data_IF_315616200609
#
_entry.id   IF_315616200609
#
_cell.length_a   1.000
_cell.length_b   1.000
_cell.length_c   1.000
_cell.angle_alpha   90.00
_cell.angle_beta   90.00
_cell.angle_gamma   90.00
#
_symmetry.space_group_name_H-M   'P 1'
#
loop_
_entity.id
_entity.type
_entity.pdbx_description
1 polymer ?
#
# COMPACT_ATOMS: atom_id res chain seq x y z
N UNK A 1 14.24 10.56 8.02
CA UNK A 1 13.11 11.42 7.94
C UNK A 1 12.32 11.35 8.10
N UNK A 2 11.75 12.26 8.59
CA UNK A 2 10.10 12.78 9.26
C UNK A 2 9.20 13.20 7.54
N UNK A 3 8.15 12.69 7.32
CA UNK A 3 7.17 12.82 6.87
C UNK A 3 5.95 13.43 7.49
N UNK A 4 6.25 14.94 7.94
CA UNK A 4 5.27 15.59 8.39
C UNK A 4 3.69 15.55 7.72
N UNK A 5 2.73 14.14 8.42
CA UNK A 5 1.48 13.64 7.84
C UNK A 5 1.24 12.61 7.30
N UNK A 6 2.13 12.10 7.09
CA UNK A 6 1.99 10.41 6.80
C UNK A 6 1.42 9.55 7.55
N UNK A 7 0.26 8.92 7.25
CA UNK A 7 -0.03 7.58 8.31
C UNK A 7 1.10 6.73 8.69
N UNK A 8 0.87 6.54 9.73
CA UNK A 8 2.15 6.01 10.68
C UNK A 8 2.58 4.51 9.76
N UNK A 9 1.64 3.22 9.48
CA UNK A 9 1.50 2.47 8.03
C UNK A 9 2.95 2.63 7.55
N UNK A 10 2.51 3.65 6.47
CA UNK A 10 3.45 4.61 6.18
C UNK A 10 4.88 4.62 6.20
N UNK A 11 4.94 5.05 7.32
CA UNK A 11 6.58 5.26 7.90
C UNK A 11 7.20 3.91 8.49
N UNK A 12 5.59 3.32 8.86
CA UNK A 12 6.61 1.91 9.21
C UNK A 12 6.91 0.84 7.77
N UNK A 13 6.25 1.42 6.73
CA UNK A 13 6.50 0.44 5.69
C UNK A 13 7.97 1.19 5.07
N UNK A 14 7.93 2.03 4.81
CA UNK A 14 9.04 2.84 4.40
C UNK A 14 10.23 2.58 5.39
N UNK A 15 10.06 2.57 6.55
CA UNK A 15 11.63 2.02 7.53
C UNK A 15 11.74 0.31 6.96
N UNK A 16 10.49 -0.78 7.22
CA UNK A 16 10.96 -2.01 6.43
C UNK A 16 11.41 -1.89 5.16
N UNK A 17 11.17 -1.23 4.46
CA UNK A 17 11.89 -1.13 2.84
C UNK A 17 13.47 -0.34 2.95
N UNK A 18 14.12 0.10 3.91
CA UNK A 18 14.95 0.57 4.40
C UNK A 18 16.09 -0.31 5.14
N UNK A 19 15.84 -1.08 5.84
CA UNK A 19 16.14 -2.16 6.68
C UNK A 19 16.35 -3.07 5.92
N UNK A 20 15.67 -3.67 4.69
CA UNK A 20 15.87 -4.26 3.89
C UNK A 20 17.51 -4.07 3.14
N UNK A 21 17.00 -2.95 2.55
CA UNK A 21 18.58 -2.30 1.78
C UNK A 21 19.55 -2.57 2.33
N UNK A 22 19.81 -1.75 3.81
CA UNK A 22 20.76 -1.94 4.68
C UNK A 22 21.42 -3.22 5.21
N UNK A 23 20.61 -4.26 5.43
CA UNK A 23 20.81 -5.64 5.18
C UNK A 23 21.44 -6.18 4.39
N UNK A 24 20.91 -6.43 3.61
CA UNK A 24 21.22 -6.80 1.79
C UNK A 24 22.69 -5.54 1.83
N UNK A 25 22.68 -4.48 1.72
CA UNK A 25 24.08 -3.85 1.15
C UNK A 25 24.96 -4.22 2.49
N UNK A 26 24.80 -4.50 3.88
CA UNK A 26 26.31 -4.94 4.78
C UNK A 26 26.50 -6.38 4.24
N UNK A 27 25.70 -7.40 3.95
CA UNK A 27 25.84 -8.53 3.75
C UNK A 27 26.52 -8.74 1.87
N UNK A 28 26.53 -7.84 0.82
CA UNK A 28 26.97 -8.30 -0.29
C UNK A 28 28.17 -7.50 -0.17
N UNK A 29 28.18 -6.25 -0.09
CA UNK A 29 29.26 -5.16 -0.21
C UNK A 29 30.90 -5.32 1.21
N UNK A 30 30.40 -6.37 2.66
CA UNK A 30 31.14 -6.02 3.51
C UNK A 30 31.10 -5.56 4.65
N UNK A 31 30.87 -3.56 3.96
CA UNK A 31 31.03 -2.92 4.55
C UNK A 31 29.57 -1.97 4.83
N UNK A 32 30.10 -0.88 5.53
CA UNK A 32 28.54 0.07 5.26
C UNK A 32 29.28 1.58 5.03
N UNK A 33 29.95 1.85 4.35
CA UNK A 33 30.55 2.84 2.99
C UNK A 33 29.82 3.22 2.51
N UNK A 34 29.26 4.59 2.87
CA UNK A 34 28.03 4.93 1.60
C UNK A 34 28.99 4.71 0.04
N UNK A 35 30.06 5.43 -0.14
CA UNK A 35 30.62 5.54 -1.15
C UNK A 35 30.67 4.65 -2.53
N UNK A 36 30.54 3.00 -1.40
CA UNK A 36 30.03 1.96 -2.38
C UNK A 36 28.68 1.38 -2.76
N UNK A 37 27.70 2.68 -2.39
CA UNK A 37 26.67 2.63 -2.84
C UNK A 37 26.80 3.07 -4.50
N UNK A 38 26.63 1.86 -5.58
CA UNK A 38 26.52 2.43 -6.75
C UNK A 38 25.37 1.86 -7.62
N UNK A 39 25.19 1.85 -8.95
CA UNK A 39 24.27 1.22 -9.74
C UNK A 39 23.87 0.05 -9.70
N UNK A 40 25.30 -0.65 -9.55
CA UNK A 40 25.17 -1.91 -9.75
C UNK A 40 24.64 -2.45 -8.33
N UNK A 41 25.22 -2.07 -7.70
CA UNK A 41 24.60 -2.38 -5.91
C UNK A 41 22.79 -2.52 -5.81
N UNK A 42 22.39 -1.18 -6.72
CA UNK A 42 20.75 -1.50 -6.80
C UNK A 42 20.04 -2.75 -7.81
N UNK A 43 20.87 -2.67 -8.66
CA UNK A 43 20.80 -4.03 -9.54
C UNK A 43 20.64 -5.09 -9.30
N UNK A 44 21.46 -5.14 -8.29
CA UNK A 44 22.01 -6.31 -7.45
C UNK A 44 20.78 -7.10 -6.65
N UNK A 45 20.20 -5.63 -5.98
CA UNK A 45 19.17 -5.65 -4.70
C UNK A 45 17.75 -5.59 -5.57
N UNK A 46 17.49 -5.46 -6.25
CA UNK A 46 16.56 -5.45 -6.89
C UNK A 46 15.94 -6.82 -7.68
N UNK A 47 17.26 -7.44 -8.00
CA UNK A 47 17.37 -8.88 -8.06
C UNK A 47 17.42 -9.98 -7.48
N UNK A 48 17.60 -9.32 -6.22
CA UNK A 48 17.83 -10.19 -4.61
C UNK A 48 16.48 -9.86 -4.28
N UNK A 49 15.64 -9.17 -4.61
CA UNK A 49 14.13 -9.02 -3.90
C UNK A 49 13.78 -9.52 -4.80
N UNK A 50 13.63 -10.06 -5.96
CA UNK A 50 12.90 -10.88 -7.50
C UNK A 50 12.89 -12.36 -6.48
N UNK A 51 14.11 -12.89 -6.07
CA UNK A 51 14.52 -14.01 -5.13
C UNK A 51 14.03 -14.50 -3.99
N UNK A 52 13.99 -12.98 -3.14
CA UNK A 52 13.61 -13.62 -1.94
C UNK A 52 12.11 -13.49 -1.15
N UNK A 53 11.75 -15.10 -0.58
CA UNK A 53 10.77 -15.16 -0.23
C UNK A 53 10.23 -14.51 0.68
N UNK A 54 9.08 -13.75 1.07
CA UNK A 54 8.10 -13.59 1.71
C UNK A 54 7.20 -13.69 2.98
N UNK A 55 8.34 -13.74 4.09
CA UNK A 55 7.78 -14.59 5.33
C UNK A 55 6.40 -14.30 5.49
N UNK A 56 5.60 -13.69 5.17
CA UNK A 56 3.90 -13.27 5.34
C UNK A 56 3.11 -14.31 4.34
N UNK A 57 4.04 -14.63 3.10
CA UNK A 57 2.69 -14.65 1.95
C UNK A 57 3.37 -16.26 1.25
N UNK A 58 4.93 -16.64 1.92
CA UNK A 58 5.49 -17.68 1.20
C UNK A 58 6.33 -18.01 0.17
N UNK A 59 5.62 -16.78 -0.80
CA UNK A 59 6.32 -16.40 -2.15
C UNK A 59 7.11 -15.27 -2.52
N UNK A 60 7.78 -15.77 -3.50
CA UNK A 60 8.55 -14.35 -4.08
C UNK A 60 7.59 -12.93 -3.90
N UNK A 61 8.15 -11.80 -3.64
CA UNK A 61 7.88 -10.48 -3.86
C UNK A 61 7.01 -10.18 -4.96
N UNK A 62 5.81 -9.71 -4.93
CA UNK A 62 5.70 -9.20 -6.23
C UNK A 62 6.27 -8.03 -6.81
N UNK A 63 6.36 -7.71 -7.95
CA UNK A 63 6.42 -6.90 -9.01
C UNK A 63 6.35 -5.06 -7.99
N UNK A 64 5.31 -4.59 -7.97
CA UNK A 64 4.85 -3.84 -7.14
C UNK A 64 5.02 -3.49 -6.06
N UNK A 65 5.14 -4.33 -4.90
CA UNK A 65 6.15 -4.47 -3.95
C UNK A 65 7.51 -3.99 -3.97
N UNK A 66 8.33 -4.49 -4.57
CA UNK A 66 9.53 -4.48 -5.39
C UNK A 66 9.86 -2.73 -5.58
N UNK A 67 8.72 -1.94 -6.92
CA UNK A 67 8.64 -0.99 -7.40
C UNK A 67 8.91 -0.01 -6.04
N UNK A 68 8.11 -0.41 -5.05
CA UNK A 68 7.50 0.58 -4.04
C UNK A 68 9.10 0.46 -3.12
N UNK A 69 9.24 -0.60 -2.80
CA UNK A 69 10.92 -0.65 -2.41
C UNK A 69 11.86 0.33 -3.23
N UNK A 70 12.10 -0.14 -4.30
CA UNK A 70 12.83 1.03 -4.95
C UNK A 70 12.96 2.52 -4.85
N UNK A 71 11.21 2.49 -5.10
CA UNK A 71 11.33 4.33 -4.70
C UNK A 71 11.16 4.37 -3.27
N UNK A 72 11.18 3.72 -2.83
CA UNK A 72 11.72 4.05 -1.16
C UNK A 72 13.09 4.62 -0.72
N UNK A 73 13.82 3.37 -1.58
CA UNK A 73 15.51 3.75 -2.17
C UNK A 73 16.24 5.31 -2.54
N UNK A 74 15.37 5.02 -4.16
CA UNK A 74 15.53 6.23 -4.93
C UNK A 74 15.51 7.27 -4.05
N UNK A 75 14.21 7.83 -3.41
CA UNK A 75 14.36 8.67 -2.29
C UNK A 75 15.10 8.98 -1.44
N UNK A 76 15.55 7.89 -0.41
CA UNK A 76 16.70 7.88 0.28
C UNK A 76 17.93 8.20 -0.61
N UNK A 77 18.15 7.96 -1.62
CA UNK A 77 19.72 8.13 -2.47
C UNK A 77 19.81 9.20 -3.25
N UNK A 78 18.48 10.08 -3.48
CA UNK A 78 18.71 11.48 -4.16
C UNK A 78 18.81 12.34 -2.97
N UNK A 79 17.96 12.13 -1.21
CA UNK A 79 17.88 12.69 -0.58
C UNK A 79 19.62 12.76 0.11
N UNK A 80 20.31 11.79 0.21
CA UNK A 80 21.34 11.63 0.29
C UNK A 80 22.66 12.37 -0.45
N UNK A 81 22.22 12.19 -1.66
CA UNK A 81 23.18 12.95 -2.72
C UNK A 81 23.18 14.71 -2.77
N UNK A 82 22.01 14.73 -2.10
CA UNK A 82 21.67 15.97 -1.75
C UNK A 82 22.85 16.67 -0.33
N UNK A 83 22.60 15.98 0.59
CA UNK A 83 23.28 16.35 1.67
C UNK A 83 25.07 15.85 1.50
N UNK A 84 25.73 14.94 0.85
CA UNK A 84 26.66 14.67 0.54
C UNK A 84 26.76 13.84 -0.66
N UNK A 85 27.61 14.65 -1.97
CA UNK A 85 27.85 14.21 -3.55
C UNK A 85 28.27 12.89 -3.03
N UNK A 86 27.79 11.84 -3.96
CA UNK A 86 28.07 10.17 -3.75
C UNK A 86 29.14 10.40 -5.00
N UNK A 87 30.38 9.66 -4.84
CA UNK A 87 31.00 9.52 -6.02
C UNK A 87 31.00 9.08 -7.10
N UNK A 88 29.63 8.28 -7.44
CA UNK A 88 29.14 7.49 -9.03
C UNK A 88 27.65 8.54 -9.01
N UNK A 89 27.29 9.72 -8.23
CA UNK A 89 26.59 10.50 -8.94
C UNK A 89 24.59 9.94 -8.03
N UNK A 90 23.59 9.84 -9.11
CA UNK A 90 22.58 9.51 -8.25
C UNK A 90 22.41 7.68 -8.23
N UNK A 91 22.60 6.89 -7.23
CA UNK A 91 23.00 5.49 -7.09
C UNK A 91 21.81 4.97 -7.93
N UNK A 92 20.66 5.55 -8.27
CA UNK A 92 19.48 4.61 -9.28
C UNK A 92 19.34 5.47 -10.57
N UNK A 93 20.21 6.22 -10.86
CA UNK A 93 19.85 6.38 -12.22
C UNK A 93 19.36 5.52 -13.16
N UNK A 94 20.01 4.62 -13.62
CA UNK A 94 20.17 3.97 -14.52
C UNK A 94 19.35 2.10 -13.84
N UNK A 95 18.62 2.35 -12.99
CA UNK A 95 17.73 1.23 -12.33
C UNK A 95 15.95 1.90 -12.30
N UNK A 96 15.77 0.91 -13.67
CA UNK A 96 14.16 0.85 -14.06
C UNK A 96 13.25 0.04 -12.93
N UNK A 97 12.10 0.75 -12.97
CA UNK A 97 11.26 -0.20 -12.86
C UNK A 97 11.10 -1.46 -13.05
N UNK A 98 10.38 -2.36 -12.40
CA UNK A 98 10.16 -3.76 -13.05
C UNK A 98 8.71 -3.51 -13.62
N UNK A 99 8.25 -4.04 -14.45
CA UNK A 99 7.17 -4.15 -15.53
C UNK A 99 5.96 -4.94 -14.49
N UNK A 100 4.65 -4.22 -14.78
CA UNK A 100 3.93 -4.89 -13.79
C UNK A 100 2.53 -5.11 -14.64
N UNK A 101 1.59 -5.95 -14.37
CA UNK A 101 0.73 -5.85 -15.35
C UNK A 101 -0.25 -5.07 -14.77
N UNK A 102 -1.22 -4.78 -15.44
CA UNK A 102 -2.50 -3.84 -15.14
C UNK A 102 -3.51 -4.51 -13.95
N UNK A 103 -4.06 -4.09 -13.22
CA UNK A 103 -4.62 -4.44 -12.33
C UNK A 103 -5.77 -5.30 -12.79
N UNK A 104 -5.88 -6.81 -12.52
CA UNK A 104 -7.56 -7.32 -12.82
C UNK A 104 -8.35 -6.71 -12.33
N UNK A 105 -9.66 -6.32 -12.37
CA UNK A 105 -10.54 -6.17 -12.21
C UNK A 105 -11.05 -7.65 -11.09
N UNK A 106 -10.72 -7.14 -9.46
CA UNK A 106 -11.30 -7.51 -8.29
C UNK A 106 -12.49 -7.08 -7.52
N UNK A 107 -13.22 -6.80 -8.76
CA UNK A 107 -14.78 -5.75 -7.75
C UNK A 107 -15.58 -7.51 -7.41
N UNK A 108 -16.50 -6.80 -7.30
CA UNK A 108 -17.58 -8.15 -6.91
C UNK A 108 -18.45 -8.08 -8.05
N UNK A 109 -19.01 -9.45 -8.57
CA UNK A 109 -19.70 -9.71 -9.70
C UNK A 109 -21.16 -9.63 -9.38
N UNK A 110 -21.75 -9.56 -10.39
CA UNK A 110 -23.06 -9.37 -9.91
C UNK A 110 -23.65 -10.37 -9.42
N UNK A 111 -23.68 -11.63 -9.10
CA UNK A 111 -23.90 -12.88 -8.29
C UNK A 111 -23.35 -12.29 -6.94
N UNK A 112 -22.09 -11.81 -6.95
CA UNK A 112 -21.99 -11.56 -5.47
C UNK A 112 -22.25 -10.65 -4.89
N UNK A 113 -22.68 -9.44 -5.41
CA UNK A 113 -23.23 -8.16 -5.24
C UNK A 113 -25.22 -8.51 -5.03
N UNK A 114 -25.54 -9.51 -5.86
CA UNK A 114 -27.04 -9.51 -5.59
C UNK A 114 -26.75 -10.42 -4.38
N UNK A 115 -26.24 -11.63 -3.70
CA UNK A 115 -26.02 -11.98 -2.66
C UNK A 115 -26.05 -11.43 -1.45
N UNK A 116 -25.40 -10.16 -1.66
CA UNK A 116 -24.89 -9.42 -0.41
C UNK A 116 -25.89 -8.49 0.05
N UNK A 117 -26.84 -8.30 -1.07
CA UNK A 117 -27.79 -7.27 -0.69
C UNK A 117 -28.91 -8.53 0.11
N UNK A 118 -29.58 -9.80 -0.47
CA UNK A 118 -30.30 -10.59 -0.09
C UNK A 118 -29.70 -10.80 1.39
N UNK A 119 -28.14 -11.11 1.70
CA UNK A 119 -27.70 -10.97 2.96
C UNK A 119 -28.26 -10.19 3.85
N UNK A 120 -28.25 -8.82 3.51
CA UNK A 120 -28.13 -7.44 4.00
C UNK A 120 -29.99 -7.63 4.90
N UNK A 121 -31.07 -7.97 3.49
CA UNK A 121 -32.15 -7.93 3.93
C UNK A 121 -32.90 -9.07 4.91
N UNK A 122 -31.99 -10.52 4.99
CA UNK A 122 -31.98 -11.14 5.97
C UNK A 122 -31.68 -10.96 7.18
N UNK A 123 -30.35 -10.18 6.98
CA UNK A 123 -29.85 -9.58 8.49
C UNK A 123 -30.44 -8.66 9.09
N UNK A 124 -31.54 -7.64 8.84
CA UNK A 124 -32.16 -6.95 8.99
C UNK A 124 -32.96 -8.01 9.72
N UNK A 125 -33.99 -8.87 9.49
CA UNK A 125 -34.96 -9.93 10.09
C UNK A 125 -34.42 -10.38 10.90
N UNK A 126 -33.38 -11.12 11.09
CA UNK A 126 -32.88 -12.02 11.45
C UNK A 126 -32.23 -11.85 13.10
N UNK A 127 -31.65 -10.43 12.80
CA UNK A 127 -30.83 -10.40 13.87
C UNK A 127 -32.02 -9.43 15.31
N UNK A 128 -31.94 -10.23 16.56
CA UNK A 128 -32.54 -9.97 17.50
C UNK A 128 -32.13 -9.40 18.69
N UNK A 129 -30.85 -9.44 18.83
CA UNK A 129 -29.45 -9.28 19.70
C UNK A 129 -29.54 -7.97 19.91
N UNK A 130 -29.32 -7.16 21.50
CA UNK A 130 -28.97 -5.91 21.72
C UNK A 130 -28.08 -5.14 21.17
N UNK A 131 -26.74 -5.88 21.02
CA UNK A 131 -25.50 -5.54 20.59
C UNK A 131 -25.55 -5.74 19.17
N UNK A 132 -26.31 -5.86 18.55
CA UNK A 132 -26.42 -6.09 16.68
C UNK A 132 -27.00 -4.59 16.25
N UNK A 133 -26.35 -4.12 15.10
CA UNK A 133 -26.98 -3.21 14.24
C UNK A 133 -27.27 -3.11 12.99
N UNK A 134 -28.22 -3.73 12.67
CA UNK A 134 -28.34 -4.46 11.52
C UNK A 134 -28.89 -3.50 10.51
N UNK A 135 -29.41 -1.93 10.51
CA UNK A 135 -30.08 -1.14 9.89
C UNK A 135 -28.13 -0.60 10.12
N UNK A 136 -27.57 0.04 10.42
CA UNK A 136 -26.66 0.89 10.34
C UNK A 136 -25.57 -0.17 9.71
N UNK A 137 -25.40 -1.59 9.99
CA UNK A 137 -24.85 -2.12 8.69
C UNK A 137 -25.05 -2.24 7.56
N UNK A 138 -26.60 -2.44 7.46
CA UNK A 138 -26.94 -1.98 5.71
C UNK A 138 -27.15 -1.14 5.20
N UNK A 139 -27.27 -0.04 6.02
CA UNK A 139 -27.11 1.72 5.38
C UNK A 139 -25.72 1.74 4.92
N UNK A 140 -24.54 1.35 5.81
CA UNK A 140 -22.96 1.25 5.32
C UNK A 140 -22.43 0.60 4.37
N UNK A 141 -23.36 -0.50 3.88
CA UNK A 141 -23.35 -1.16 2.59
C UNK A 141 -23.60 -0.73 1.66
N UNK A 142 -24.65 -0.01 1.44
CA UNK A 142 -25.30 0.31 0.46
C UNK A 142 -24.43 1.74 0.36
N UNK A 143 -23.90 2.67 1.53
CA UNK A 143 -23.41 4.06 1.08
C UNK A 143 -21.84 3.55 0.36
N UNK A 144 -21.15 2.64 1.07
CA UNK A 144 -19.97 1.99 0.34
C UNK A 144 -20.31 1.28 -1.17
N UNK A 145 -21.38 0.78 -1.29
CA UNK A 145 -21.74 0.59 -2.89
C UNK A 145 -21.96 1.89 -3.83
N UNK A 146 -23.25 2.75 -3.53
CA UNK A 146 -23.51 3.75 -3.91
C UNK A 146 -22.51 4.44 -4.15
N UNK A 147 -21.43 4.95 -3.03
CA UNK A 147 -20.67 6.30 -3.50
C UNK A 147 -19.15 5.54 -3.62
N UNK A 148 -18.57 4.52 -3.51
CA UNK A 148 -17.79 4.15 -3.48
C UNK A 148 -16.69 4.66 -2.47
N UNK A 149 -16.95 5.25 -1.49
CA UNK A 149 -15.85 6.07 -0.30
C UNK A 149 -14.90 4.54 0.23
N UNK A 150 -14.13 5.01 0.30
CA UNK A 150 -13.19 4.35 1.20
C UNK A 150 -13.34 4.34 2.71
N UNK A 151 -13.03 2.81 3.12
CA UNK A 151 -13.38 2.42 4.77
C UNK A 151 -12.85 3.90 5.39
N UNK A 152 -12.10 4.68 5.62
CA UNK A 152 -11.58 5.79 6.33
C UNK A 152 -12.65 7.07 6.08
N UNK A 153 -12.50 7.61 4.52
CA UNK A 153 -13.59 8.35 4.84
C UNK A 153 -15.27 7.78 5.34
N UNK A 154 -15.93 6.98 5.29
CA UNK A 154 -16.82 6.51 5.94
C UNK A 154 -16.75 6.46 7.61
N UNK A 155 -15.66 6.25 8.00
CA UNK A 155 -15.39 6.49 9.25
C UNK A 155 -15.27 8.28 9.90
N UNK A 156 -14.86 8.53 8.95
CA UNK A 156 -14.79 10.30 9.10
C UNK A 156 -15.97 11.00 8.63
N UNK A 157 -17.07 10.49 8.54
CA UNK A 157 -18.58 10.98 8.01
C UNK A 157 -19.18 11.71 8.89
N UNK A 158 -19.55 13.22 8.26
CA UNK A 158 -20.32 13.80 9.26
C UNK A 158 -21.93 13.85 9.00
N UNK A 159 -22.58 13.77 9.40
CA UNK A 159 -24.12 14.38 9.43
C UNK A 159 -24.23 15.52 8.82
N UNK A 160 -23.39 16.75 8.86
CA UNK A 160 -23.49 18.26 8.27
C UNK A 160 -23.23 17.71 6.82
N UNK A 161 -22.22 16.70 6.03
CA UNK A 161 -21.70 16.14 4.52
C UNK A 161 -22.59 15.35 4.02
N UNK A 162 -23.90 15.16 5.06
CA UNK A 162 -25.10 14.16 3.85
C UNK A 162 -25.98 15.27 3.62
N UNK A 163 -25.99 16.41 3.21
CA UNK A 163 -26.96 17.21 3.10
C UNK A 163 -27.57 17.23 1.56
N UNK A 164 -26.65 16.87 0.74
CA UNK A 164 -26.55 17.41 -0.88
C UNK A 164 -27.37 15.81 -1.95
N UNK A 165 -27.67 14.83 -1.20
CA UNK A 165 -27.93 13.63 -2.32
C UNK A 165 -29.90 13.37 -1.91
N UNK A 166 -30.44 14.10 -1.24
CA UNK A 166 -31.97 13.35 -1.39
C UNK A 166 -32.74 14.89 -2.00
N UNK A 167 -32.54 15.00 -3.11
CA UNK A 167 -33.15 15.17 -4.18
C UNK A 167 -34.63 14.61 -4.67
N UNK A 168 -35.79 14.62 -3.82
CA UNK A 168 -37.03 13.84 -4.07
C UNK A 168 -37.24 13.55 -5.62
N UNK A 169 -37.19 12.31 -6.00
CA UNK A 169 -38.22 12.21 -7.41
C UNK A 169 -39.70 12.12 -7.09
#
# INVERSE_FOLDING_TARGET
MHVKGAPEKTEQAKMKDLSKFINFFQMEVGHDLVDSWTPAVNKHFQKHLCKTISEKTGKPYKATSINRTMATIRHVGRWLHQQRPLVEGDPLAQVNDLQTDAPDWNGLTSRQLMRLKSACEQRIKSCTRKNQNPLMETALFYLLLGTGLRESEVVSLNVRQTKAAFKKN
#
